data_IF_422933604354
#
_entry.id   IF_422933604354
#
_cell.length_a   1.000
_cell.length_b   1.000
_cell.length_c   1.000
_cell.angle_alpha   90.00
_cell.angle_beta   90.00
_cell.angle_gamma   90.00
#
_symmetry.space_group_name_H-M   'P 1'
#
loop_
_entity.id
_entity.type
_entity.pdbx_description
1 polymer ?
#
# COMPACT_ATOMS: atom_id res chain seq x y z
N UNK A 1 43.19 -6.20 30.22
CA UNK A 1 42.63 -7.95 31.25
C UNK A 1 40.92 -7.01 31.56
N UNK A 2 41.01 -6.35 31.77
CA UNK A 2 39.24 -6.10 32.90
C UNK A 2 38.07 -6.15 31.39
N UNK A 3 38.50 -5.64 30.40
CA UNK A 3 37.30 -5.57 29.52
C UNK A 3 36.52 -6.66 28.68
N UNK A 4 38.03 -7.42 28.37
CA UNK A 4 37.57 -8.59 28.14
C UNK A 4 37.09 -9.71 28.91
N UNK A 5 37.27 -9.44 30.31
CA UNK A 5 36.37 -10.43 31.57
C UNK A 5 35.13 -9.55 31.89
N UNK A 6 34.40 -8.28 31.22
CA UNK A 6 33.13 -8.13 31.21
C UNK A 6 32.28 -8.67 30.37
N UNK A 7 33.16 -8.57 29.09
CA UNK A 7 32.14 -9.06 27.92
C UNK A 7 32.27 -10.42 28.05
N UNK A 8 33.18 -11.10 28.59
CA UNK A 8 32.53 -12.76 28.88
C UNK A 8 31.63 -12.55 29.95
N UNK A 9 31.77 -12.15 31.27
CA UNK A 9 30.70 -12.37 31.60
C UNK A 9 29.23 -11.84 31.42
N UNK A 10 29.44 -10.98 30.21
CA UNK A 10 28.19 -10.31 29.87
C UNK A 10 27.44 -11.59 28.95
N UNK A 11 27.87 -12.30 28.39
CA UNK A 11 27.63 -13.25 27.11
C UNK A 11 27.07 -14.14 28.12
N UNK A 12 28.17 -14.69 29.57
CA UNK A 12 27.59 -15.99 30.33
C UNK A 12 26.06 -15.17 30.74
N UNK A 13 25.95 -14.32 31.33
CA UNK A 13 24.66 -13.60 31.55
C UNK A 13 23.48 -13.53 30.85
N UNK A 14 23.92 -13.44 29.64
CA UNK A 14 22.58 -13.77 28.57
C UNK A 14 22.59 -15.20 27.88
N UNK A 15 23.07 -15.94 27.95
CA UNK A 15 23.11 -17.59 27.48
C UNK A 15 22.56 -17.78 29.43
N UNK A 16 22.93 -17.55 30.36
CA UNK A 16 21.98 -18.14 31.13
C UNK A 16 20.61 -17.99 31.58
N UNK A 17 20.24 -16.39 30.88
CA UNK A 17 19.11 -15.71 30.72
C UNK A 17 17.78 -16.49 29.76
N UNK A 18 19.05 -16.89 28.96
CA UNK A 18 18.29 -17.78 27.58
C UNK A 18 18.56 -19.03 28.34
N UNK A 19 18.88 -19.91 28.78
CA UNK A 19 18.58 -21.04 29.46
C UNK A 19 17.73 -20.89 30.56
N UNK A 20 17.13 -19.99 31.33
CA UNK A 20 16.42 -20.05 31.78
C UNK A 20 14.84 -20.00 31.60
N UNK A 21 14.99 -19.52 30.26
CA UNK A 21 14.10 -19.13 29.65
C UNK A 21 13.17 -17.91 29.81
N UNK A 22 14.09 -16.95 30.65
CA UNK A 22 13.61 -15.56 30.60
C UNK A 22 13.52 -14.82 29.68
N UNK A 23 14.04 -14.81 28.95
CA UNK A 23 14.21 -14.58 27.65
C UNK A 23 13.78 -15.03 26.35
N UNK A 24 12.14 -15.38 25.84
CA UNK A 24 11.81 -15.54 24.85
C UNK A 24 12.52 -15.04 23.62
N UNK A 25 12.98 -15.63 22.38
CA UNK A 25 13.36 -15.13 21.24
C UNK A 25 11.70 -15.16 20.79
N UNK A 26 11.31 -14.16 19.87
CA UNK A 26 10.12 -14.23 19.51
C UNK A 26 9.56 -14.77 18.67
N UNK A 27 9.83 -16.38 18.77
CA UNK A 27 9.58 -17.38 17.54
C UNK A 27 8.31 -17.39 17.40
N UNK A 28 7.34 -17.11 18.40
CA UNK A 28 6.24 -16.95 17.79
C UNK A 28 5.28 -16.32 16.85
N UNK A 29 5.34 -15.12 16.37
CA UNK A 29 5.54 -14.47 15.68
C UNK A 29 5.72 -14.40 14.19
N UNK A 30 6.81 -15.44 13.93
CA UNK A 30 6.95 -15.72 12.80
C UNK A 30 6.15 -16.96 12.42
N UNK A 31 5.67 -18.07 12.94
CA UNK A 31 4.50 -18.72 12.59
C UNK A 31 3.24 -18.54 12.39
N UNK A 32 3.17 -17.45 13.38
CA UNK A 32 1.44 -16.84 12.82
C UNK A 32 1.89 -15.89 11.17
N UNK A 33 2.73 -15.50 11.33
CA UNK A 33 2.54 -14.25 10.18
C UNK A 33 2.55 -15.25 8.69
N UNK A 34 3.93 -16.37 9.31
CA UNK A 34 4.26 -17.88 8.08
C UNK A 34 2.68 -18.25 7.96
N UNK A 35 2.05 -17.84 8.69
CA UNK A 35 0.83 -18.73 8.19
C UNK A 35 -0.51 -17.89 7.37
N UNK A 36 -0.14 -16.36 7.99
CA UNK A 36 -0.96 -15.41 7.27
C UNK A 36 -0.71 -15.01 6.09
N UNK A 37 0.84 -15.16 5.65
CA UNK A 37 1.29 -14.83 4.00
C UNK A 37 0.68 -16.30 3.14
N UNK A 38 0.91 -17.73 4.03
CA UNK A 38 -0.03 -18.65 3.44
C UNK A 38 -0.91 -18.82 2.85
N UNK A 39 -2.55 -18.08 4.36
CA UNK A 39 -3.27 -18.17 3.71
C UNK A 39 -4.05 -17.19 3.05
N UNK A 40 -3.07 -16.07 3.11
CA UNK A 40 -3.96 -14.63 2.74
C UNK A 40 -3.19 -13.97 1.62
N UNK A 41 -1.64 -14.06 1.26
CA UNK A 41 -1.03 -13.47 0.49
C UNK A 41 -0.76 -14.62 -1.23
N UNK A 42 -1.20 -13.42 -2.02
CA UNK A 42 -0.77 -13.88 -3.50
C UNK A 42 -1.20 -12.71 -4.24
N UNK A 43 0.46 -12.39 -4.44
CA UNK A 43 1.06 -11.05 -5.16
C UNK A 43 0.73 -11.23 -6.80
N UNK A 44 0.24 -12.26 -7.21
CA UNK A 44 0.16 -12.44 -8.87
C UNK A 44 -1.21 -11.68 -9.08
N UNK A 45 -0.79 -10.98 -10.33
CA UNK A 45 -2.00 -10.18 -10.40
C UNK A 45 -3.21 -10.71 -11.24
N UNK A 46 -3.39 -11.91 -11.47
CA UNK A 46 -4.22 -12.18 -12.54
C UNK A 46 -5.49 -13.30 -11.58
N UNK A 47 -5.35 -13.06 -10.44
CA UNK A 47 -6.41 -14.10 -9.50
C UNK A 47 -7.43 -13.25 -9.38
N UNK A 48 -8.85 -13.93 -9.43
CA UNK A 48 -9.57 -13.56 -9.38
C UNK A 48 -11.03 -14.32 -9.72
N UNK A 49 -10.60 -15.36 -11.00
CA UNK A 49 -11.68 -16.18 -11.05
C UNK A 49 -12.11 -17.58 -10.14
N UNK A 50 -13.37 -18.07 -10.22
CA UNK A 50 -13.16 -19.24 -9.02
C UNK A 50 -12.53 -20.37 -9.10
N UNK A 51 -11.61 -20.65 -10.55
CA UNK A 51 -10.56 -21.68 -10.63
C UNK A 51 -9.06 -21.37 -9.97
N UNK A 52 -9.24 -19.93 -10.13
CA UNK A 52 -7.90 -19.56 -9.34
C UNK A 52 -8.39 -19.68 -7.62
N UNK A 53 -9.48 -19.04 -7.31
CA UNK A 53 -10.06 -19.67 -5.80
C UNK A 53 -9.51 -21.04 -5.59
N UNK A 54 -10.49 -21.81 -5.79
CA UNK A 54 -10.17 -23.32 -5.94
C UNK A 54 -8.97 -23.87 -5.72
N UNK A 55 -8.11 -23.62 -6.98
CA UNK A 55 -6.22 -23.96 -6.95
C UNK A 55 -5.75 -23.21 -5.73
N UNK A 56 -5.62 -22.38 -5.48
CA UNK A 56 -5.03 -21.44 -4.40
C UNK A 56 -5.78 -21.90 -2.86
N UNK A 57 -7.01 -22.28 -2.74
CA UNK A 57 -7.36 -22.97 -1.36
C UNK A 57 -6.44 -24.51 -1.62
N UNK A 58 -6.84 -25.09 -2.19
CA UNK A 58 -5.68 -26.44 -2.53
C UNK A 58 -4.34 -26.28 -2.20
N UNK A 59 -3.65 -25.44 -3.03
CA UNK A 59 -2.48 -25.52 -3.02
C UNK A 59 -2.15 -25.20 -1.96
N UNK A 60 -2.04 -24.48 -1.33
CA UNK A 60 -2.52 -23.82 0.69
C UNK A 60 -2.68 -24.45 1.46
N UNK A 61 -3.30 -25.77 1.21
CA UNK A 61 -3.40 -26.45 2.51
C UNK A 61 -4.68 -26.30 2.97
N UNK A 62 -5.81 -25.25 2.68
CA UNK A 62 -7.20 -25.37 2.98
C UNK A 62 -8.00 -25.23 2.90
N UNK A 63 -8.47 -26.92 2.31
CA UNK A 63 -9.28 -27.80 1.80
C UNK A 63 -8.52 -29.44 2.80
N UNK A 64 -7.59 -29.15 3.21
CA UNK A 64 -7.23 -30.58 3.79
C UNK A 64 -7.76 -30.81 5.27
N UNK A 65 -8.22 -31.96 5.48
CA UNK A 65 -8.80 -32.54 6.85
C UNK A 65 -9.98 -31.49 7.63
N UNK A 66 -9.80 -30.16 7.21
CA UNK A 66 -10.89 -29.28 7.74
C UNK A 66 -11.15 -28.49 6.22
N UNK A 67 -12.40 -27.85 5.82
CA UNK A 67 -12.44 -26.76 4.55
C UNK A 67 -12.66 -25.61 5.63
N UNK A 68 -11.47 -24.75 5.12
CA UNK A 68 -12.06 -23.12 5.54
C UNK A 68 -13.31 -22.62 4.41
N UNK A 69 -14.11 -22.39 5.28
CA UNK A 69 -15.50 -22.14 4.30
C UNK A 69 -15.23 -20.39 3.86
N UNK A 70 -14.64 -19.12 4.37
CA UNK A 70 -14.26 -18.18 3.79
C UNK A 70 -12.49 -18.34 3.93
N UNK A 71 -12.16 -17.30 2.77
CA UNK A 71 -10.98 -16.94 2.80
C UNK A 71 -10.63 -15.31 2.06
N UNK A 72 -9.86 -14.99 2.18
CA UNK A 72 -9.45 -13.58 0.89
C UNK A 72 -7.74 -14.04 0.49
N UNK A 73 -7.63 -13.80 -0.20
CA UNK A 73 -6.24 -13.40 -0.95
C UNK A 73 -5.98 -12.14 -1.30
N UNK A 74 -4.99 -11.42 -0.98
CA UNK A 74 -4.33 -10.11 -1.36
C UNK A 74 -3.37 -10.22 -1.96
N UNK A 75 -3.76 -9.40 -2.98
CA UNK A 75 -3.03 -8.97 -4.48
C UNK A 75 -2.02 -7.94 -4.52
N UNK A 76 -0.87 -7.93 -3.13
CA UNK A 76 -0.08 -6.73 -2.99
C UNK A 76 1.25 -7.44 -2.30
N UNK A 77 2.08 -6.78 -3.02
CA UNK A 77 3.38 -6.82 -2.35
C UNK A 77 3.63 -6.70 -0.85
N UNK A 78 4.72 -7.83 -0.40
CA UNK A 78 4.40 -7.80 1.32
C UNK A 78 5.05 -6.46 1.73
N UNK A 79 6.11 -5.65 1.62
CA UNK A 79 5.97 -4.17 2.04
C UNK A 79 4.41 -3.49 2.17
N UNK A 80 4.07 -3.55 0.89
CA UNK A 80 2.73 -2.64 1.27
C UNK A 80 1.81 -3.22 2.13
N UNK A 81 2.09 -4.59 2.46
CA UNK A 81 1.27 -5.18 3.37
C UNK A 81 1.65 -4.95 4.80
N UNK A 82 3.57 -5.03 5.29
CA UNK A 82 3.76 -4.13 6.16
C UNK A 82 3.50 -3.03 6.27
N UNK A 83 3.06 -2.28 5.50
CA UNK A 83 3.25 -0.48 5.88
C UNK A 83 1.77 -0.50 6.34
N UNK A 84 0.48 -1.75 6.41
CA UNK A 84 -0.34 -1.32 6.85
C UNK A 84 -0.55 -1.08 8.76
N UNK A 85 0.51 -1.87 8.85
CA UNK A 85 0.89 -2.19 10.51
C UNK A 85 1.30 -1.10 10.67
N UNK A 86 1.74 0.11 9.85
CA UNK A 86 2.33 1.48 10.85
C UNK A 86 1.35 3.21 10.81
N UNK A 87 -0.49 2.06 10.19
CA UNK A 87 -1.34 3.03 10.27
C UNK A 87 -2.28 2.87 11.50
N UNK A 88 -2.75 4.07 11.66
CA UNK A 88 -3.11 4.29 13.57
C UNK A 88 -4.09 3.14 13.60
N UNK A 89 -3.99 2.71 15.05
CA UNK A 89 -4.55 1.81 15.65
C UNK A 89 -6.17 1.55 15.86
N UNK A 90 -6.69 1.02 15.27
CA UNK A 90 -8.01 0.82 15.01
C UNK A 90 -8.53 -0.61 16.34
N UNK A 91 -10.19 -0.60 16.89
CA UNK A 91 -10.47 -1.93 17.32
C UNK A 91 -10.74 -2.97 16.73
N UNK A 92 -9.98 -4.08 16.57
CA UNK A 92 -10.36 -5.29 16.19
C UNK A 92 -11.58 -6.41 16.56
N UNK A 93 -12.22 -6.78 15.70
CA UNK A 93 -13.58 -7.79 16.04
C UNK A 93 -13.11 -7.84 17.71
N UNK A 94 -11.88 -8.39 17.92
CA UNK A 94 -12.05 -9.48 19.35
C UNK A 94 -12.04 -7.73 20.40
N UNK A 95 -11.98 -6.50 20.19
CA UNK A 95 -12.23 -5.81 20.86
C UNK A 95 -10.46 -5.55 21.45
N UNK A 96 -9.16 -5.74 20.61
CA UNK A 96 -8.04 -5.66 20.78
C UNK A 96 -7.73 -4.19 19.93
N UNK A 97 -7.09 -3.56 20.69
CA UNK A 97 -6.69 -2.17 19.48
C UNK A 97 -4.79 -2.23 18.75
N UNK A 98 -5.07 -3.22 18.11
CA UNK A 98 -4.06 -3.91 17.13
C UNK A 98 -4.20 -4.29 15.91
N UNK A 99 -5.17 -3.22 15.45
CA UNK A 99 -5.70 -3.44 14.19
C UNK A 99 -5.47 -2.68 13.06
N UNK A 100 -5.68 -2.78 11.99
CA UNK A 100 -4.83 -1.33 10.96
C UNK A 100 -5.67 -1.49 10.11
N UNK A 101 -6.08 -0.56 9.21
CA UNK A 101 -7.16 -0.22 8.30
C UNK A 101 -6.17 -0.30 6.82
N UNK A 102 -6.12 -0.87 5.78
CA UNK A 102 -5.90 -0.55 4.14
C UNK A 102 -6.56 -1.07 3.48
N UNK A 103 -6.72 -0.08 1.96
CA UNK A 103 -7.62 -0.59 0.73
C UNK A 103 -6.41 -1.64 0.15
N UNK A 104 -6.93 -2.63 -0.16
CA UNK A 104 -5.93 -3.55 -0.39
C UNK A 104 -6.57 -4.40 -2.19
N UNK A 105 -5.94 -4.64 -3.19
CA UNK A 105 -6.62 -5.64 -4.47
C UNK A 105 -6.97 -7.09 -3.37
N UNK A 106 -8.24 -7.73 -3.49
CA UNK A 106 -8.29 -9.02 -2.94
C UNK A 106 -9.36 -9.71 -3.72
N UNK A 107 -8.85 -11.11 -3.55
CA UNK A 107 -10.08 -11.86 -4.14
C UNK A 107 -10.47 -12.93 -3.32
N UNK A 108 -12.22 -12.73 -2.96
CA UNK A 108 -12.91 -13.40 -1.42
C UNK A 108 -13.23 -14.84 -2.47
N UNK A 109 -13.00 -15.90 -1.44
CA UNK A 109 -13.36 -17.13 -1.75
C UNK A 109 -14.53 -17.21 -0.54
N UNK A 110 -15.92 -17.56 -1.27
CA UNK A 110 -17.03 -18.25 -0.17
C UNK A 110 -17.41 -19.17 -0.94
N UNK A 111 -17.86 -20.16 -0.02
CA UNK A 111 -17.83 -21.64 -0.28
C UNK A 111 -19.43 -20.96 -0.65
N UNK A 112 -20.18 -21.46 -1.92
CA UNK A 112 -21.15 -21.50 -2.71
C UNK A 112 -22.01 -21.60 -1.77
N UNK A 113 -23.20 -20.59 -0.84
CA UNK A 113 -24.47 -21.04 -0.62
C UNK A 113 -25.68 -20.43 -1.28
N UNK A 114 -26.48 -20.89 -2.01
CA UNK A 114 -27.44 -20.17 -2.89
C UNK A 114 -28.10 -19.00 -2.53
N UNK A 115 -28.47 -18.42 -2.80
CA UNK A 115 -29.24 -17.46 -3.11
C UNK A 115 -29.41 -15.87 -2.06
N UNK A 116 -29.15 -14.64 -2.90
CA UNK A 116 -29.88 -13.58 -2.40
C UNK A 116 -29.38 -12.90 -3.82
N UNK A 117 -30.39 -12.98 -4.84
CA UNK A 117 -30.41 -12.35 -5.97
C UNK A 117 -31.34 -10.95 -5.91
N UNK A 118 -31.79 -11.06 -4.63
CA UNK A 118 -32.98 -9.71 -4.61
C UNK A 118 -32.54 -8.41 -4.10
N UNK A 119 -31.05 -8.31 -3.22
CA UNK A 119 -31.24 -7.22 -2.62
C UNK A 119 -29.95 -6.59 -3.64
N UNK A 120 -29.20 -7.00 -4.61
CA UNK A 120 -28.02 -6.63 -4.80
C UNK A 120 -28.23 -5.49 -5.79
N UNK A 121 -29.61 -5.14 -6.48
CA UNK A 121 -29.91 -4.36 -7.45
C UNK A 121 -30.32 -3.05 -6.21
N UNK A 122 -30.70 -2.96 -5.60
CA UNK A 122 -31.34 -1.82 -5.06
C UNK A 122 -29.80 -1.19 -3.94
N UNK A 123 -28.79 -2.25 -3.70
CA UNK A 123 -27.42 -1.60 -3.66
C UNK A 123 -27.03 -0.96 -4.24
N UNK A 124 -26.59 -1.60 -5.96
CA UNK A 124 -26.12 -1.01 -7.06
C UNK A 124 -26.81 0.27 -7.33
N UNK A 125 -27.95 0.61 -7.33
CA UNK A 125 -28.61 1.79 -7.75
C UNK A 125 -28.23 2.92 -6.61
N UNK A 126 -28.07 2.79 -5.13
CA UNK A 126 -27.72 3.28 -4.39
C UNK A 126 -26.60 3.78 -4.05
N UNK A 127 -25.86 3.11 -4.52
CA UNK A 127 -23.88 3.20 -4.58
C UNK A 127 -23.72 3.94 -6.33
N UNK A 128 -24.48 4.04 -7.46
CA UNK A 128 -24.70 4.83 -8.28
C UNK A 128 -24.95 6.53 -7.90
N UNK A 129 -26.42 6.70 -7.13
CA UNK A 129 -26.53 7.66 -6.57
C UNK A 129 -25.71 8.28 -5.56
N UNK A 130 -25.32 7.91 -4.69
CA UNK A 130 -23.97 8.28 -3.46
C UNK A 130 -22.61 8.64 -4.22
N UNK A 131 -22.24 7.67 -5.62
CA UNK A 131 -20.84 7.63 -5.88
C UNK A 131 -20.60 8.60 -7.07
N UNK A 132 -21.70 9.34 -7.25
CA UNK A 132 -21.90 10.70 -8.62
C UNK A 132 -21.75 12.14 -7.63
N UNK A 133 -21.76 12.05 -6.08
CA UNK A 133 -21.92 12.71 -4.94
C UNK A 133 -20.59 12.82 -4.63
N UNK A 134 -19.71 13.89 -4.60
CA UNK A 134 -18.23 14.26 -3.90
C UNK A 134 -17.19 13.39 -4.36
N UNK A 135 -17.03 13.14 -5.58
CA UNK A 135 -15.54 13.40 -6.28
C UNK A 135 -14.60 14.97 -6.40
N UNK A 136 -14.17 15.01 -5.27
CA UNK A 136 -13.72 16.55 -5.28
C UNK A 136 -12.61 16.58 -6.62
N UNK A 137 -12.60 18.33 -6.82
CA UNK A 137 -12.21 18.76 -8.21
C UNK A 137 -10.93 18.04 -8.14
N UNK A 138 -9.91 18.64 -6.54
CA UNK A 138 -8.81 18.60 -6.07
C UNK A 138 -8.23 17.25 -6.44
N UNK A 139 -8.68 16.15 -5.58
CA UNK A 139 -8.56 14.79 -6.24
C UNK A 139 -8.31 14.14 -7.61
N UNK A 140 -9.34 14.85 -8.32
CA UNK A 140 -9.37 14.54 -10.15
C UNK A 140 -8.02 14.94 -10.30
N UNK A 141 -7.86 16.39 -10.11
CA UNK A 141 -6.90 16.81 -10.69
C UNK A 141 -5.34 16.04 -10.66
N UNK A 142 -5.46 15.51 -8.98
CA UNK A 142 -3.75 15.27 -8.88
C UNK A 142 -3.60 13.82 -9.46
N UNK A 143 -5.10 13.09 -9.51
CA UNK A 143 -4.83 11.95 -10.36
C UNK A 143 -4.61 11.65 -11.63
N UNK A 144 -5.39 12.81 -12.19
CA UNK A 144 -4.75 13.04 -13.38
C UNK A 144 -3.76 13.56 -14.02
N UNK A 145 -2.93 14.25 -13.32
CA UNK A 145 -1.80 14.50 -13.59
C UNK A 145 -0.68 14.47 -13.11
N UNK A 146 -0.92 14.08 -12.00
CA UNK A 146 0.79 13.62 -10.95
C UNK A 146 0.35 12.20 -10.83
N UNK A 147 -0.45 11.22 -10.59
CA UNK A 147 -0.34 9.69 -10.81
C UNK A 147 -0.12 9.11 -11.75
N UNK A 148 0.69 7.67 -11.74
CA UNK A 148 1.02 6.88 -12.35
C UNK A 148 -0.21 5.57 -11.59
N UNK A 149 -0.18 4.57 -12.87
CA UNK A 149 -0.93 3.54 -12.27
C UNK A 149 0.57 2.16 -12.40
N UNK A 150 -0.02 1.50 -11.11
CA UNK A 150 1.11 0.58 -10.86
C UNK A 150 0.20 -0.96 -11.83
N UNK A 151 -0.41 -0.33 -12.53
CA UNK A 151 -1.06 -1.96 -13.51
C UNK A 151 -0.17 -1.96 -14.74
N UNK A 152 0.76 -0.99 -15.25
CA UNK A 152 2.44 -0.63 -15.88
C UNK A 152 3.03 -0.63 -15.45
N UNK A 153 4.10 -0.93 -15.63
CA UNK A 153 5.21 -1.73 -15.10
C UNK A 153 5.78 -0.34 -15.15
N UNK A 154 6.74 0.19 -13.82
CA UNK A 154 7.39 1.58 -14.15
C UNK A 154 8.11 1.95 -15.16
N UNK A 155 9.28 0.92 -15.19
CA UNK A 155 10.06 1.42 -16.95
C UNK A 155 9.08 1.52 -17.79
N UNK A 156 8.08 0.77 -18.07
CA UNK A 156 7.29 1.39 -19.67
C UNK A 156 6.43 2.66 -19.68
N UNK A 157 6.91 3.26 -18.79
CA UNK A 157 6.26 4.92 -18.32
C UNK A 157 7.15 6.00 -18.85
N UNK A 158 7.17 6.58 -20.16
CA UNK A 158 7.57 7.63 -20.47
C UNK A 158 7.40 9.03 -20.94
N UNK A 159 8.15 9.88 -20.44
CA UNK A 159 7.76 11.39 -20.33
C UNK A 159 7.07 11.85 -21.34
N UNK A 160 8.01 11.45 -22.68
CA UNK A 160 7.66 12.43 -24.25
C UNK A 160 6.21 12.01 -24.09
N UNK A 161 5.16 10.75 -24.16
CA UNK A 161 4.58 10.38 -23.77
C UNK A 161 3.17 10.64 -23.04
N UNK A 162 3.76 10.59 -21.79
CA UNK A 162 2.86 10.98 -20.86
C UNK A 162 2.12 12.75 -20.41
N UNK A 163 3.62 13.64 -20.85
CA UNK A 163 3.39 15.18 -21.34
C UNK A 163 2.28 15.25 -22.38
N UNK A 164 2.36 14.72 -23.09
CA UNK A 164 1.37 14.71 -24.12
C UNK A 164 0.41 13.88 -24.27
N UNK A 165 -0.06 13.13 -23.31
CA UNK A 165 -1.45 11.90 -23.33
C UNK A 165 -2.36 12.88 -21.75
N UNK A 166 -1.77 13.68 -21.06
CA UNK A 166 -2.18 14.05 -19.44
C UNK A 166 -2.56 15.68 -20.39
N UNK A 167 -2.15 16.08 -21.73
CA UNK A 167 -2.03 17.41 -22.30
C UNK A 167 -1.62 18.62 -21.09
N UNK A 168 -0.35 18.13 -20.59
CA UNK A 168 0.38 19.23 -19.77
C UNK A 168 0.76 20.22 -20.48
N UNK A 169 0.47 21.70 -20.64
CA UNK A 169 1.38 22.54 -20.90
C UNK A 169 2.43 22.19 -20.89
N UNK A 170 3.47 22.78 -22.16
CA UNK A 170 4.90 22.35 -22.05
C UNK A 170 5.46 23.19 -20.78
N UNK A 171 6.08 22.15 -19.87
CA UNK A 171 7.00 23.01 -18.38
C UNK A 171 7.79 22.49 -18.21
N UNK A 172 8.63 23.42 -17.51
CA UNK A 172 10.00 22.68 -17.79
C UNK A 172 10.74 21.66 -17.00
N UNK A 173 10.00 21.27 -15.82
CA UNK A 173 9.86 19.82 -15.25
C UNK A 173 8.43 19.65 -14.68
N UNK A 174 8.27 18.45 -14.67
CA UNK A 174 6.87 17.97 -14.20
C UNK A 174 7.22 16.39 -13.54
N UNK A 175 6.50 16.33 -12.28
CA UNK A 175 6.91 14.99 -11.50
C UNK A 175 5.77 13.85 -11.31
N UNK A 176 5.95 12.78 -11.50
CA UNK A 176 4.90 11.95 -11.40
C UNK A 176 4.83 10.76 -10.12
N UNK A 177 4.19 10.77 -9.34
CA UNK A 177 4.61 9.64 -8.09
C UNK A 177 3.78 8.27 -8.67
N UNK A 178 4.40 6.85 -8.71
CA UNK A 178 3.92 5.65 -8.91
C UNK A 178 3.77 4.90 -7.66
N UNK A 179 2.66 4.78 -7.86
CA UNK A 179 1.85 4.40 -6.43
C UNK A 179 0.60 3.95 -6.22
N UNK A 180 -0.42 3.21 -5.80
CA UNK A 180 -1.96 2.49 -6.10
C UNK A 180 -2.11 3.89 -5.94
N UNK A 181 -3.47 3.69 -6.61
CA UNK A 181 -4.53 4.67 -6.31
C UNK A 181 -5.04 4.96 -5.39
N UNK A 182 -5.42 4.23 -3.98
CA UNK A 182 -5.75 4.01 -2.60
C UNK A 182 -4.80 4.63 -1.30
N UNK A 183 -3.70 4.38 -2.20
CA UNK A 183 -2.54 5.18 -1.26
C UNK A 183 -2.48 6.27 -1.08
N UNK A 184 -2.77 7.00 -2.11
CA UNK A 184 -3.08 8.49 -2.86
C UNK A 184 -4.17 9.15 -1.66
N UNK A 185 -5.18 8.34 -1.65
CA UNK A 185 -6.36 8.95 -1.14
C UNK A 185 -6.05 8.53 1.17
N UNK A 186 -5.31 7.35 0.98
CA UNK A 186 -4.88 7.34 2.54
C UNK A 186 -3.95 8.52 3.30
N UNK A 187 -2.82 9.40 1.89
CA UNK A 187 -1.82 9.98 2.23
C UNK A 187 -2.38 11.11 3.30
N UNK A 188 -4.09 11.74 3.17
CA UNK A 188 -4.10 12.88 3.95
C UNK A 188 -5.27 12.45 4.82
N UNK A 189 -5.27 11.31 5.11
CA UNK A 189 -6.38 10.70 6.34
C UNK A 189 -5.54 10.65 7.97
N UNK A 190 -5.43 11.57 8.51
CA UNK A 190 -5.28 11.49 10.00
C UNK A 190 -5.85 10.48 10.80
N UNK A 191 -5.69 9.70 11.55
CA UNK A 191 -5.96 9.16 12.74
C UNK A 191 -6.79 9.22 13.45
N UNK A 192 -6.52 11.23 13.78
CA UNK A 192 -7.54 11.50 14.76
C UNK A 192 -7.97 12.54 13.97
N UNK A 193 -9.66 12.03 14.44
CA UNK A 193 -11.02 12.42 13.76
C UNK A 193 -10.78 13.76 13.48
N UNK A 194 -10.10 14.60 14.65
CA UNK A 194 -10.68 16.11 14.76
C UNK A 194 -9.61 16.86 13.27
N UNK A 195 -8.49 16.39 13.24
CA UNK A 195 -7.46 17.04 12.02
C UNK A 195 -7.92 16.91 11.06
N UNK A 196 -8.95 16.07 10.06
CA UNK A 196 -10.01 15.51 9.26
C UNK A 196 -9.72 16.64 8.06
N UNK A 197 -9.75 17.79 8.44
CA UNK A 197 -10.20 18.93 7.58
C UNK A 197 -9.17 20.15 7.74
N UNK A 198 -8.10 20.20 7.96
CA UNK A 198 -7.30 21.34 7.47
C UNK A 198 -5.78 21.08 6.59
N UNK A 199 -6.13 22.51 5.83
CA UNK A 199 -4.41 21.97 5.16
C UNK A 199 -2.83 21.68 5.79
N UNK A 200 -3.01 20.98 5.11
CA UNK A 200 -1.23 20.03 5.97
C UNK A 200 -0.58 19.83 4.62
N UNK A 201 0.67 19.15 5.37
CA UNK A 201 1.89 19.31 4.64
C UNK A 201 2.02 17.84 5.37
N UNK A 202 1.97 16.20 4.25
CA UNK A 202 2.60 14.97 4.77
C UNK A 202 3.50 14.41 3.98
N UNK A 203 3.99 13.62 4.57
CA UNK A 203 5.25 13.26 4.56
C UNK A 203 4.79 11.69 4.19
N UNK A 204 5.10 11.25 3.07
CA UNK A 204 4.91 9.92 2.92
C UNK A 204 5.90 8.85 3.86
N UNK A 205 4.61 7.56 4.04
CA UNK A 205 5.63 7.06 5.43
C UNK A 205 6.59 6.38 4.76
N UNK A 206 6.71 5.95 3.63
CA UNK A 206 7.43 5.09 2.96
C UNK A 206 8.21 6.00 1.75
N UNK A 207 9.25 5.32 1.00
CA UNK A 207 9.68 6.05 -0.10
C UNK A 207 8.96 5.45 -1.81
N UNK A 208 8.75 6.51 -2.05
CA UNK A 208 7.85 6.14 -3.47
C UNK A 208 8.51 6.69 -4.54
N UNK A 209 8.33 5.61 -5.85
CA UNK A 209 8.75 5.54 -6.99
C UNK A 209 8.22 7.17 -7.71
N UNK A 210 9.24 7.41 -8.42
CA UNK A 210 9.35 8.97 -8.72
C UNK A 210 9.55 8.80 -10.10
N UNK A 211 8.61 9.38 -11.26
CA UNK A 211 9.38 9.60 -12.49
C UNK A 211 9.12 11.17 -12.56
N UNK A 212 10.23 11.64 -12.90
CA UNK A 212 10.67 13.29 -13.20
C UNK A 212 10.80 13.61 -14.44
N UNK A 213 9.92 14.23 -15.56
CA UNK A 213 10.86 15.00 -16.43
C UNK A 213 10.56 15.91 -16.52
N UNK A 214 12.02 16.65 -17.44
CA UNK A 214 13.14 17.74 -17.25
C UNK A 214 12.74 17.77 -19.09
N UNK A 215 12.58 19.07 -19.30
CA UNK A 215 12.31 19.32 -20.54
C UNK A 215 13.69 19.67 -21.18
N UNK A 216 14.10 19.74 -22.49
CA UNK A 216 15.45 19.77 -23.02
C UNK A 216 14.89 20.88 -24.23
N UNK A 217 16.10 21.95 -23.51
CA UNK A 217 15.31 23.29 -24.12
C UNK A 217 15.19 23.56 -25.75
N UNK A 218 16.02 22.59 -26.47
CA UNK A 218 16.28 22.74 -27.55
C UNK A 218 15.80 21.74 -28.59
N UNK A 219 15.77 20.46 -28.21
CA UNK A 219 15.32 19.74 -28.38
C UNK A 219 13.52 19.21 -28.89
N UNK A 220 13.04 20.45 -27.79
CA UNK A 220 11.25 19.98 -27.32
C UNK A 220 11.18 18.52 -26.56
N UNK A 221 12.36 17.24 -26.07
CA UNK A 221 12.21 16.15 -25.81
C UNK A 221 12.33 16.20 -24.24
N UNK A 222 11.63 15.84 -23.78
CA UNK A 222 12.12 15.23 -22.01
C UNK A 222 12.90 14.42 -21.17
N UNK A 223 13.56 14.77 -20.41
CA UNK A 223 14.95 13.72 -20.29
C UNK A 223 14.12 13.01 -18.88
N UNK A 224 13.96 12.10 -18.61
CA UNK A 224 13.63 11.43 -17.61
C UNK A 224 14.62 10.92 -16.49
N UNK A 225 14.02 11.40 -14.99
CA UNK A 225 14.88 10.88 -13.95
C UNK A 225 14.01 9.89 -13.32
N UNK A 226 14.44 8.52 -13.08
CA UNK A 226 13.86 7.77 -12.07
C UNK A 226 14.72 7.71 -10.47
N UNK A 227 13.42 7.69 -9.89
CA UNK A 227 14.28 7.75 -8.02
C UNK A 227 13.27 6.79 -7.34
N UNK A 228 13.64 6.62 -5.71
CA UNK A 228 12.51 6.39 -4.74
C UNK A 228 12.88 7.81 -3.77
N UNK A 229 12.07 7.95 -3.80
CA UNK A 229 12.11 9.48 -2.90
C UNK A 229 11.19 9.70 -1.83
N UNK A 230 11.32 10.15 -0.47
CA UNK A 230 10.56 10.68 0.11
C UNK A 230 9.90 12.18 -0.05
N UNK A 231 8.19 11.87 -0.40
CA UNK A 231 7.33 12.53 -0.93
C UNK A 231 6.74 13.41 0.18
N UNK A 232 6.71 14.73 0.35
CA UNK A 232 5.81 15.40 0.91
C UNK A 232 4.99 15.85 -0.06
N UNK A 233 3.51 15.82 0.46
CA UNK A 233 2.14 16.17 -0.08
C UNK A 233 1.37 17.48 0.64
N UNK A 234 0.51 18.00 -0.54
CA UNK A 234 -0.49 19.11 0.48
C UNK A 234 -1.33 18.28 0.47
N UNK A 235 -2.60 18.53 1.49
CA UNK A 235 -3.84 17.77 1.85
C UNK A 235 -4.61 19.03 2.17
N UNK A 236 -5.32 19.61 1.22
CA UNK A 236 -6.53 20.19 1.23
C UNK A 236 -7.26 20.46 2.43
N UNK A 237 -8.45 21.15 2.68
CA UNK A 237 -8.94 20.95 3.55
C UNK A 237 -10.40 20.07 3.24
N UNK A 238 -10.55 19.38 2.25
CA UNK A 238 -11.22 18.20 2.46
C UNK A 238 -10.92 17.22 2.83
N UNK A 239 -9.45 16.83 2.74
CA UNK A 239 -8.67 15.93 2.80
C UNK A 239 -8.04 15.08 1.95
N UNK A 240 -8.40 15.67 0.68
CA UNK A 240 -7.51 14.95 -0.41
C UNK A 240 -6.12 15.81 -0.83
N UNK A 241 -5.32 14.64 -1.27
CA UNK A 241 -4.24 15.22 -2.13
C UNK A 241 -4.25 16.02 -3.60
N UNK A 242 -4.05 17.36 -3.49
CA UNK A 242 -3.81 18.10 -4.56
C UNK A 242 -2.81 18.74 -5.26
N UNK A 243 -1.46 19.21 -4.81
CA UNK A 243 -0.44 18.96 -5.01
C UNK A 243 1.03 18.23 -4.67
N UNK A 244 1.75 17.86 -4.94
CA UNK A 244 3.97 17.63 -4.63
C UNK A 244 4.15 18.79 -4.14
N UNK A 245 4.56 18.87 -2.84
CA UNK A 245 5.13 19.98 -2.23
C UNK A 245 7.02 19.97 -2.41
N UNK A 246 7.12 18.80 -1.75
CA UNK A 246 8.68 18.35 -1.70
C UNK A 246 9.02 17.19 -1.84
N UNK A 247 10.09 16.99 -2.34
CA UNK A 247 10.81 15.30 -2.60
C UNK A 247 12.61 15.47 -2.02
N UNK A 248 12.61 14.27 -0.95
CA UNK A 248 14.11 14.19 -0.89
C UNK A 248 14.18 12.50 -1.68
N UNK A 249 15.08 12.74 -2.51
CA UNK A 249 15.84 11.82 -3.58
C UNK A 249 16.38 10.95 -2.03
N UNK A 250 15.69 9.21 -2.18
CA UNK A 250 16.81 8.25 -1.23
C UNK A 250 17.85 7.85 -2.11
N UNK A 251 17.13 6.95 -3.26
CA UNK A 251 18.70 6.95 -4.55
C UNK A 251 17.47 6.54 -5.73
N UNK A 252 18.56 6.85 -6.96
CA UNK A 252 18.59 6.51 -8.27
C UNK A 252 17.81 5.23 -8.68
N UNK A 253 17.41 5.39 -9.57
CA UNK A 253 16.83 3.90 -10.35
C UNK A 253 17.40 3.92 -11.78
N UNK A 254 18.32 3.23 -11.92
CA UNK A 254 19.35 3.46 -13.05
C UNK A 254 18.21 1.97 -14.02
N UNK A 255 18.38 2.44 -15.19
CA UNK A 255 17.11 1.76 -16.06
C UNK A 255 18.70 0.63 -16.69
#
# INVERSE_FOLDING_TARGET
MALQRTWSLLLLLVLTLLGLGLVQPSYGQNQMYQRFLRQHVSPQETGGNDNYCNLMMQRRKMTSRQCKHFNTFIHEDIWNIRGICSTSNIQCKNGRMNCHEGVMKVALVAAMEPSLKAWGLLVFLLCLQYSSLAQSTSRREFMEYHHLSPHKEFSGYSCDVLMTEKGLKPKISHSFVYMAWYKVEHICISGNWKDRYRNSYVWAQTPIKVLECHRENFKGKYIEKRSYNYVQFHCNADGYVDSIEDMKVLEPIFA
#
